data_IF_971155209276
#
_entry.id   IF_971155209276
#
_cell.length_a   1.000
_cell.length_b   1.000
_cell.length_c   1.000
_cell.angle_alpha   90.00
_cell.angle_beta   90.00
_cell.angle_gamma   90.00
#
_symmetry.space_group_name_H-M   'P 1'
#
loop_
_entity.id
_entity.type
_entity.pdbx_description
1 polymer ?
#
# COMPACT_ATOMS: atom_id res chain seq x y z
N UNK A 1 16.11 6.33 -17.45
CA UNK A 1 14.68 6.60 -16.45
C UNK A 1 14.50 7.20 -17.47
N UNK A 2 12.70 7.18 -18.29
CA UNK A 2 12.14 7.63 -18.81
C UNK A 2 11.62 9.33 -18.84
N UNK A 3 12.39 9.82 -17.69
CA UNK A 3 12.19 11.22 -16.65
C UNK A 3 10.98 11.34 -16.08
N UNK A 4 10.13 10.42 -15.77
CA UNK A 4 8.70 10.61 -15.30
C UNK A 4 8.78 11.15 -13.55
N UNK A 5 7.90 12.14 -13.60
CA UNK A 5 8.02 12.24 -12.46
C UNK A 5 7.73 11.56 -10.96
N UNK A 6 8.20 11.31 -10.55
CA UNK A 6 8.06 10.27 -9.26
C UNK A 6 6.91 10.13 -8.82
N UNK A 7 6.12 11.13 -8.48
CA UNK A 7 4.59 11.69 -8.04
C UNK A 7 3.79 10.86 -9.01
N UNK A 8 3.79 11.57 -10.00
CA UNK A 8 3.10 10.86 -11.44
C UNK A 8 3.18 9.52 -11.96
N UNK A 9 4.39 8.97 -11.75
CA UNK A 9 4.53 7.52 -11.64
C UNK A 9 3.43 6.59 -10.05
N UNK A 10 3.58 7.14 -9.18
CA UNK A 10 3.32 6.45 -7.83
C UNK A 10 1.72 7.14 -7.66
N UNK A 11 0.93 7.93 -7.87
CA UNK A 11 -0.43 8.30 -8.79
C UNK A 11 -0.99 7.70 -9.80
N UNK A 12 -0.54 7.34 -10.46
CA UNK A 12 -0.96 6.69 -12.18
C UNK A 12 -0.99 5.49 -11.15
N UNK A 13 -0.24 4.57 -10.90
CA UNK A 13 0.26 3.24 -10.55
C UNK A 13 -0.99 2.65 -9.56
N UNK A 14 -0.96 3.24 -8.35
CA UNK A 14 -2.59 3.45 -7.61
C UNK A 14 -3.60 3.45 -8.50
N UNK A 15 -3.80 4.67 -9.07
CA UNK A 15 -5.18 4.88 -9.82
C UNK A 15 -5.31 3.82 -10.88
N UNK A 16 -4.26 2.83 -11.58
CA UNK A 16 -4.82 1.92 -12.59
C UNK A 16 -4.78 0.72 -11.63
N UNK A 17 -4.17 0.38 -10.21
CA UNK A 17 -4.11 -0.21 -9.32
C UNK A 17 -5.97 -0.39 -9.14
N UNK A 18 -6.38 0.80 -8.57
CA UNK A 18 -8.13 0.63 -7.77
C UNK A 18 -8.73 0.55 -8.91
N UNK A 19 -8.63 1.20 -10.13
CA UNK A 19 -9.93 0.80 -11.42
C UNK A 19 -9.85 -0.51 -11.84
N UNK A 20 -8.63 -1.24 -11.40
CA UNK A 20 -8.52 -2.82 -12.02
C UNK A 20 -9.00 -3.74 -10.98
N UNK A 21 -9.34 -2.90 -9.52
CA UNK A 21 -9.74 -3.75 -8.45
C UNK A 21 -11.09 -3.13 -8.11
N UNK A 22 -11.38 -1.99 -8.79
CA UNK A 22 -13.32 -1.91 -8.92
C UNK A 22 -14.30 -3.18 -9.79
N UNK A 23 -13.76 -3.73 -10.29
CA UNK A 23 -14.09 -4.89 -11.51
C UNK A 23 -14.58 -5.93 -10.97
N UNK A 24 -13.96 -6.78 -9.71
CA UNK A 24 -14.41 -7.53 -8.72
C UNK A 24 -15.44 -6.90 -7.62
N UNK A 25 -15.35 -5.51 -7.20
CA UNK A 25 -16.00 -5.02 -6.36
C UNK A 25 -17.25 -5.30 -7.06
N UNK A 26 -17.43 -4.15 -8.16
CA UNK A 26 -18.76 -4.22 -9.23
C UNK A 26 -19.66 -5.72 -9.13
N UNK A 27 -18.41 -6.43 -9.33
CA UNK A 27 -19.04 -8.03 -9.57
C UNK A 27 -20.02 -8.44 -8.49
N UNK A 28 -19.18 -8.18 -7.24
CA UNK A 28 -19.77 -8.41 -5.76
C UNK A 28 -20.95 -7.75 -5.63
N UNK A 29 -20.94 -6.36 -6.04
CA UNK A 29 -22.33 -5.55 -5.88
C UNK A 29 -23.56 -6.20 -6.75
N UNK A 30 -23.28 -6.35 -8.15
CA UNK A 30 -24.63 -7.02 -8.57
C UNK A 30 -24.67 -8.57 -8.00
N UNK A 31 -24.21 -9.18 -7.29
CA UNK A 31 -24.22 -10.91 -6.81
C UNK A 31 -24.93 -10.63 -5.39
N UNK A 32 -24.79 -9.04 -4.70
CA UNK A 32 -25.71 -8.66 -3.46
C UNK A 32 -27.79 -8.25 -4.13
N UNK A 33 -27.31 -7.65 -5.21
CA UNK A 33 -28.54 -7.36 -5.57
C UNK A 33 -29.22 -8.22 -6.38
N UNK A 34 -28.47 -9.02 -7.13
CA UNK A 34 -28.89 -11.03 -7.58
C UNK A 34 -29.45 -11.45 -7.24
N UNK A 35 -28.65 -11.69 -5.82
CA UNK A 35 -28.80 -12.41 -4.76
C UNK A 35 -29.63 -12.11 -3.49
N UNK A 36 -30.64 -10.98 -3.54
CA UNK A 36 -31.86 -10.28 -2.41
C UNK A 36 -31.04 -10.20 -1.59
N UNK A 37 -29.51 -9.84 -1.44
CA UNK A 37 -29.44 -9.85 0.05
C UNK A 37 -29.33 -8.57 0.49
N UNK A 38 -30.20 -8.24 1.17
CA UNK A 38 -30.53 -6.64 1.52
C UNK A 38 -29.90 -6.40 2.81
N UNK A 39 -29.30 -7.10 3.78
CA UNK A 39 -28.54 -6.56 4.89
C UNK A 39 -27.16 -6.62 4.23
N UNK A 40 -26.35 -6.79 2.74
CA UNK A 40 -25.69 -6.10 2.21
C UNK A 40 -25.73 -4.82 1.55
N UNK A 41 -26.74 -4.74 0.79
CA UNK A 41 -26.96 -3.44 0.23
C UNK A 41 -27.95 -2.34 0.65
N UNK A 42 -28.53 -2.37 1.67
CA UNK A 42 -29.54 -1.81 3.17
C UNK A 42 -29.23 -1.81 3.50
N UNK A 43 -28.44 -2.75 4.65
CA UNK A 43 -27.89 -2.87 5.79
C UNK A 43 -26.71 -1.38 6.37
N UNK A 44 -27.24 -0.82 7.36
CA UNK A 44 -26.69 0.09 7.66
C UNK A 44 -26.84 1.48 6.66
N UNK A 45 -27.48 2.03 5.91
CA UNK A 45 -27.94 2.94 4.97
C UNK A 45 -26.80 2.42 3.48
N UNK A 46 -26.73 1.27 3.74
CA UNK A 46 -25.79 0.87 2.44
C UNK A 46 -24.04 0.96 3.23
N UNK A 47 -23.79 1.41 3.66
CA UNK A 47 -22.39 1.77 4.32
C UNK A 47 -21.39 0.31 4.15
N UNK A 48 -21.81 -0.75 3.64
CA UNK A 48 -21.09 -1.77 3.07
C UNK A 48 -20.17 -0.99 1.34
N UNK A 49 -21.60 -0.49 1.04
CA UNK A 49 -20.56 -0.21 -0.48
C UNK A 49 -19.24 0.85 -0.27
N UNK A 50 -19.48 1.69 0.64
CA UNK A 50 -18.69 2.31 1.44
C UNK A 50 -17.24 1.87 2.16
N UNK A 51 -17.51 0.54 2.42
CA UNK A 51 -16.12 -0.06 3.49
C UNK A 51 -15.59 -0.93 2.24
N UNK A 52 -16.20 -1.27 0.79
CA UNK A 52 -15.65 -2.26 0.23
C UNK A 52 -14.97 -1.22 -0.68
N UNK A 53 -15.28 0.07 -1.14
CA UNK A 53 -13.98 1.36 -1.89
C UNK A 53 -13.24 1.49 -0.84
N UNK A 54 -13.42 1.57 0.58
CA UNK A 54 -11.98 1.93 1.46
C UNK A 54 -11.06 0.52 1.16
N UNK A 55 -11.59 -1.00 1.31
CA UNK A 55 -11.04 -1.77 1.59
C UNK A 55 -9.88 -1.83 0.46
N UNK A 56 -10.46 -1.63 -1.25
CA UNK A 56 -9.27 -1.46 -2.21
C UNK A 56 -8.51 -0.50 -1.63
N UNK A 57 -8.57 0.33 -1.09
CA UNK A 57 -7.54 1.29 -1.00
C UNK A 57 -6.31 0.68 -0.09
N UNK A 58 -7.18 -0.08 1.04
CA UNK A 58 -6.63 -0.71 2.20
C UNK A 58 -5.74 -1.70 1.65
N UNK A 59 -6.22 -2.67 0.41
CA UNK A 59 -5.62 -3.68 0.23
C UNK A 59 -4.57 -3.26 -0.85
N UNK A 60 -4.39 -2.68 -1.64
CA UNK A 60 -3.79 -1.96 -2.70
C UNK A 60 -2.59 -1.28 -1.72
N UNK A 61 -2.26 -0.42 -0.77
CA UNK A 61 -1.52 0.11 0.04
C UNK A 61 -1.01 -0.99 1.21
N UNK A 62 -1.49 -2.05 1.48
CA UNK A 62 -0.81 -3.48 1.88
C UNK A 62 0.02 -4.18 1.04
N UNK A 63 -0.53 -4.35 -0.10
CA UNK A 63 0.26 -4.39 -1.43
C UNK A 63 1.21 -4.13 -1.58
N UNK A 64 1.48 -3.19 -1.71
CA UNK A 64 2.63 -1.97 -1.89
C UNK A 64 3.80 -2.52 -0.74
N UNK A 65 2.91 -2.20 0.51
CA UNK A 65 4.27 -2.08 1.44
C UNK A 65 4.78 -3.69 1.46
N UNK A 66 3.97 -4.78 1.21
CA UNK A 66 4.64 -5.99 1.04
C UNK A 66 5.28 -6.02 -0.54
N UNK A 67 5.47 -5.41 -1.24
CA UNK A 67 6.29 -5.49 -2.74
C UNK A 67 7.63 -4.68 -2.02
N UNK A 68 8.02 -4.06 -0.83
CA UNK A 68 9.31 -3.73 -0.44
C UNK A 68 9.46 -4.58 1.06
N UNK A 69 9.04 -5.66 1.23
CA UNK A 69 9.12 -6.57 2.27
C UNK A 69 9.99 -7.70 1.45
N UNK A 70 9.50 -8.66 0.57
CA UNK A 70 10.27 -9.42 -0.42
C UNK A 70 11.09 -8.68 -1.82
N UNK A 71 11.73 -9.51 -1.64
CA UNK A 71 13.40 -9.39 -2.39
C UNK A 71 12.88 -9.46 -3.66
N UNK A 72 11.92 -10.69 -4.26
CA UNK A 72 12.25 -11.43 -5.18
C UNK A 72 10.02 -11.35 -5.23
N UNK A 73 10.05 -10.78 -6.67
CA UNK A 73 8.59 -10.88 -6.73
C UNK A 73 7.50 -12.04 -6.91
N UNK A 74 8.34 -13.06 -7.29
CA UNK A 74 8.12 -14.44 -7.22
C UNK A 74 7.44 -15.14 -6.08
N UNK A 75 8.80 -15.35 -5.14
CA UNK A 75 8.56 -15.17 -3.42
C UNK A 75 6.87 -14.49 -2.74
N UNK A 76 7.07 -13.19 -3.14
CA UNK A 76 6.17 -12.26 -2.78
C UNK A 76 4.31 -13.16 -3.35
N UNK A 77 4.03 -13.28 -4.43
CA UNK A 77 2.84 -13.93 -5.28
C UNK A 77 2.67 -15.18 -4.55
N UNK A 78 3.87 -16.06 -4.75
CA UNK A 78 3.63 -17.40 -3.90
C UNK A 78 3.38 -17.44 -2.42
N UNK A 79 3.90 -16.74 -1.54
CA UNK A 79 3.82 -16.34 -0.26
C UNK A 79 2.74 -15.95 0.51
N UNK A 80 2.34 -14.66 -0.51
CA UNK A 80 1.21 -13.80 0.15
C UNK A 80 -0.30 -14.38 0.72
N UNK A 81 -0.55 -15.27 0.24
CA UNK A 81 -1.65 -16.67 0.66
C UNK A 81 -1.39 -16.75 1.50
N UNK A 82 -0.32 -17.42 2.37
CA UNK A 82 0.32 -17.95 3.21
C UNK A 82 0.19 -16.58 4.64
N UNK A 83 0.39 -15.32 4.26
CA UNK A 83 1.33 -14.53 4.95
C UNK A 83 -0.42 -14.23 5.45
N UNK A 84 -1.20 -13.65 4.73
CA UNK A 84 -2.73 -13.41 5.02
C UNK A 84 -3.15 -14.35 5.64
N UNK A 85 -3.42 -15.32 5.34
CA UNK A 85 -4.11 -16.61 6.46
C UNK A 85 -3.01 -16.55 7.51
N UNK A 86 -1.62 -16.44 7.93
CA UNK A 86 -1.05 -16.49 9.06
C UNK A 86 -1.37 -15.42 9.89
N UNK A 87 -1.72 -14.27 9.66
CA UNK A 87 -2.28 -12.57 10.05
C UNK A 87 -3.58 -13.03 10.45
N UNK A 88 -4.51 -13.65 9.66
CA UNK A 88 -5.56 -14.25 10.51
C UNK A 88 -5.80 -15.13 11.64
N UNK A 89 -5.09 -15.88 11.42
CA UNK A 89 -4.80 -17.12 12.73
C UNK A 89 -3.83 -16.37 13.75
N UNK A 90 -2.94 -15.75 13.75
CA UNK A 90 -2.31 -15.36 14.62
C UNK A 90 -2.80 -14.40 15.90
N UNK A 91 -3.51 -13.98 15.68
CA UNK A 91 -4.80 -13.24 17.14
C UNK A 91 -5.09 -14.44 17.79
N UNK A 92 -5.95 -15.14 17.19
CA UNK A 92 -6.70 -17.07 17.55
C UNK A 92 -5.27 -17.55 18.71
N UNK A 93 -4.07 -17.24 18.16
CA UNK A 93 -2.88 -17.97 18.33
C UNK A 93 -2.24 -17.48 19.63
N UNK A 94 -2.52 -16.21 19.38
CA UNK A 94 -2.04 -14.45 21.13
C UNK A 94 -3.01 -14.98 22.21
N UNK A 95 -4.65 -15.08 21.77
CA UNK A 95 -5.70 -15.31 22.87
C UNK A 95 -5.23 -16.45 23.45
N UNK A 96 -4.93 -17.66 22.35
CA UNK A 96 -5.10 -18.70 23.49
C UNK A 96 -3.91 -18.95 24.39
N UNK A 97 -3.04 -18.41 23.90
CA UNK A 97 -1.65 -18.53 24.83
C UNK A 97 -2.18 -17.13 26.11
N UNK A 98 -2.63 -16.42 25.73
CA UNK A 98 -2.76 -15.26 26.84
C UNK A 98 -4.30 -16.06 28.01
N UNK A 99 -4.85 -16.80 27.65
CA UNK A 99 -6.31 -17.56 27.95
C UNK A 99 -5.38 -18.58 29.22
N UNK A 100 -4.73 -19.38 28.23
CA UNK A 100 -3.73 -20.56 29.03
C UNK A 100 -2.57 -19.92 30.36
N UNK A 101 -2.21 -18.89 30.26
CA UNK A 101 -1.31 -17.84 31.24
C UNK A 101 -2.30 -17.41 32.39
N UNK A 102 -3.71 -17.18 31.65
CA UNK A 102 -4.53 -16.62 32.93
C UNK A 102 -5.26 -17.66 33.67
N UNK A 103 -5.58 -18.99 32.85
CA UNK A 103 -6.18 -20.13 33.57
C UNK A 103 -4.78 -20.54 34.50
N UNK A 104 -3.64 -20.47 34.40
CA UNK A 104 -3.00 -20.91 35.41
C UNK A 104 -2.14 -20.21 36.55
N UNK A 105 -3.32 -19.10 36.44
CA UNK A 105 -3.02 -17.50 37.53
C UNK A 105 -4.22 -18.11 38.32
N UNK A 106 -5.11 -18.78 37.56
CA UNK A 106 -6.90 -18.89 38.72
C UNK A 106 -7.80 -17.92 37.57
N UNK A 107 -7.12 -17.36 36.56
CA UNK A 107 -8.35 -16.46 36.02
C UNK A 107 -9.36 -16.65 34.63
N UNK A 108 -10.38 -16.81 34.47
CA UNK A 108 -10.69 -16.80 33.05
C UNK A 108 -11.12 -15.47 32.29
N UNK A 109 -11.17 -15.52 30.90
CA UNK A 109 -11.94 -14.69 30.61
C UNK A 109 -12.98 -15.05 29.66
N UNK A 110 -14.39 -14.50 29.91
CA UNK A 110 -15.54 -15.03 28.92
C UNK A 110 -15.00 -14.95 27.59
N UNK A 111 -16.07 -16.37 27.30
CA UNK A 111 -16.10 -16.19 25.60
C UNK A 111 -16.23 -15.67 24.74
N UNK A 112 -17.49 -14.33 25.17
CA UNK A 112 -17.81 -13.47 24.49
C UNK A 112 -16.66 -11.97 24.39
N UNK A 113 -15.80 -11.74 25.47
CA UNK A 113 -15.10 -11.21 25.40
C UNK A 113 -13.74 -11.99 24.97
N UNK A 114 -13.44 -12.93 24.64
CA UNK A 114 -12.58 -13.64 23.69
C UNK A 114 -12.96 -13.42 22.66
N UNK A 115 -14.27 -13.23 21.95
CA UNK A 115 -14.83 -13.02 20.73
C UNK A 115 -14.31 -11.65 20.25
N UNK A 116 -14.58 -10.57 21.41
CA UNK A 116 -14.15 -9.39 20.78
C UNK A 116 -12.96 -9.09 20.43
N UNK A 117 -11.69 -9.54 21.75
CA UNK A 117 -10.33 -9.61 21.21
C UNK A 117 -10.35 -9.97 20.52
N UNK A 118 -10.57 -10.96 19.58
CA UNK A 118 -9.88 -12.22 18.22
C UNK A 118 -10.44 -10.81 17.19
N UNK A 119 -11.92 -10.57 17.25
CA UNK A 119 -12.05 -9.61 15.90
C UNK A 119 -11.25 -8.62 16.09
N UNK A 120 -11.05 -7.89 17.19
CA UNK A 120 -9.89 -6.43 16.96
C UNK A 120 -8.61 -6.94 16.27
N UNK A 121 -7.95 -7.76 16.98
CA UNK A 121 -6.45 -8.58 16.87
C UNK A 121 -6.46 -8.66 15.23
N UNK A 122 -7.88 -9.43 14.80
CA UNK A 122 -8.11 -9.45 13.09
C UNK A 122 -8.10 -8.74 11.82
N UNK A 123 -8.79 -7.53 12.98
CA UNK A 123 -9.16 -6.18 12.55
C UNK A 123 -7.88 -5.53 12.17
N UNK A 124 -7.04 -5.35 13.11
CA UNK A 124 -5.38 -4.44 13.10
C UNK A 124 -4.25 -5.14 12.42
N UNK A 125 -4.31 -6.83 11.84
CA UNK A 125 -3.48 -7.21 11.66
C UNK A 125 -3.54 -8.02 9.81
N UNK A 126 -4.37 -7.31 9.44
CA UNK A 126 -5.11 -7.82 7.89
C UNK A 126 -5.98 -6.16 7.30
N UNK A 127 -6.10 -5.69 6.13
CA UNK A 127 -7.08 -5.28 5.58
C UNK A 127 -8.34 -6.40 5.57
N UNK A 128 -7.81 -7.74 5.13
CA UNK A 128 -9.07 -9.20 5.01
C UNK A 128 -10.06 -8.93 6.55
N UNK A 129 -9.30 -8.85 7.51
CA UNK A 129 -10.03 -9.04 8.88
C UNK A 129 -10.88 -7.63 8.97
N UNK A 130 -10.32 -6.90 8.84
CA UNK A 130 -10.97 -5.75 8.58
C UNK A 130 -12.43 -5.35 7.67
N UNK A 131 -12.05 -6.19 6.63
CA UNK A 131 -13.40 -6.29 6.15
C UNK A 131 -13.99 -7.14 6.50
N UNK A 132 -14.08 -7.94 7.07
CA UNK A 132 -14.89 -9.19 7.74
C UNK A 132 -15.24 -8.67 9.06
N UNK A 133 -14.48 -7.95 9.76
CA UNK A 133 -15.15 -7.05 11.10
C UNK A 133 -16.52 -6.25 10.37
N UNK A 134 -16.05 -5.24 9.82
CA UNK A 134 -17.00 -4.06 8.95
C UNK A 134 -18.27 -5.22 8.48
N UNK A 135 -18.31 -6.08 7.86
CA UNK A 135 -19.41 -6.80 6.79
C UNK A 135 -20.03 -7.59 8.09
N UNK A 136 -19.54 -8.27 9.35
CA UNK A 136 -19.85 -8.73 10.31
C UNK A 136 -20.75 -7.50 11.18
N UNK A 137 -20.57 -7.18 11.50
CA UNK A 137 -21.02 -5.33 12.15
C UNK A 137 -22.20 -4.91 11.30
N UNK A 138 -22.35 -4.66 10.13
CA UNK A 138 -23.07 -3.75 9.31
C UNK A 138 -23.95 -5.30 8.82
N UNK A 139 -24.03 -6.34 8.49
CA UNK A 139 -24.76 -7.32 7.83
C UNK A 139 -25.65 -7.90 8.92
N UNK A 140 -25.13 -8.29 10.52
CA UNK A 140 -25.40 -8.86 11.58
C UNK A 140 -25.34 -8.28 12.94
N UNK A 141 -26.03 -8.53 14.07
CA UNK A 141 -26.22 -8.08 15.32
C UNK A 141 -25.89 -9.33 15.69
N UNK A 142 -24.31 -8.90 16.23
CA UNK A 142 -23.68 -10.27 17.27
C UNK A 142 -23.38 -9.33 18.58
N UNK A 143 -24.16 -8.51 18.69
CA UNK A 143 -23.89 -7.50 19.91
C UNK A 143 -24.33 -8.68 21.37
N UNK A 144 -25.54 -9.48 20.92
CA UNK A 144 -26.09 -10.24 21.86
C UNK A 144 -24.66 -10.96 22.28
N UNK A 145 -23.93 -11.49 21.67
CA UNK A 145 -22.89 -12.91 21.29
C UNK A 145 -21.10 -12.61 22.01
N UNK A 146 -21.22 -11.61 21.48
CA UNK A 146 -19.53 -10.57 21.40
C UNK A 146 -19.67 -9.35 22.35
N UNK A 147 -19.47 -9.45 23.20
CA UNK A 147 -18.99 -8.21 23.56
C UNK A 147 -17.75 -6.93 22.98
N UNK A 148 -18.14 -6.25 23.52
CA UNK A 148 -16.95 -5.08 22.92
C UNK A 148 -16.59 -5.42 21.32
N UNK A 149 -17.69 -5.99 20.64
CA UNK A 149 -17.42 -5.74 18.87
C UNK A 149 -16.63 -4.77 18.26
N UNK A 150 -15.99 -4.09 17.46
CA UNK A 150 -15.53 -3.57 16.78
C UNK A 150 -16.71 -2.51 16.09
N UNK A 151 -16.93 -1.46 16.62
CA UNK A 151 -17.54 -0.44 16.15
C UNK A 151 -17.32 -0.54 14.49
N UNK A 152 -18.12 0.26 13.36
CA UNK A 152 -17.61 0.23 12.23
C UNK A 152 -16.92 1.57 11.56
N UNK A 153 -17.34 2.57 12.68
CA UNK A 153 -16.02 3.94 12.54
C UNK A 153 -14.87 3.63 13.21
N UNK A 154 -14.59 2.30 13.61
CA UNK A 154 -13.01 2.24 14.24
C UNK A 154 -12.80 1.27 13.25
N UNK A 155 -13.44 0.49 12.62
CA UNK A 155 -12.80 -0.19 11.20
C UNK A 155 -12.37 0.93 10.52
N UNK A 156 -13.10 1.66 10.05
CA UNK A 156 -12.98 2.92 9.06
C UNK A 156 -11.89 3.36 9.36
N UNK A 157 -11.72 4.03 10.86
CA UNK A 157 -10.25 4.59 11.49
C UNK A 157 -9.08 4.03 11.02
N UNK A 158 -8.90 2.63 11.27
CA UNK A 158 -8.16 1.83 11.31
C UNK A 158 -7.29 1.27 9.62
N UNK A 159 -8.59 1.59 8.86
CA UNK A 159 -7.95 1.31 7.06
C UNK A 159 -7.81 2.53 6.45
N UNK A 160 -8.42 3.40 7.14
CA UNK A 160 -7.58 5.23 6.88
C UNK A 160 -6.16 5.04 7.42
N UNK A 161 -5.92 4.98 8.55
CA UNK A 161 -4.20 5.08 9.17
C UNK A 161 -3.73 4.33 8.93
N UNK A 162 -3.96 2.90 8.63
CA UNK A 162 -3.07 1.59 8.16
C UNK A 162 -2.94 1.78 6.68
N UNK A 163 -3.66 2.59 6.05
CA UNK A 163 -3.61 2.98 4.19
C UNK A 163 -2.38 4.01 3.47
N UNK A 164 -2.44 4.95 5.29
CA UNK A 164 -1.35 5.90 5.06
C UNK A 164 -0.24 5.84 5.34
N UNK A 165 -0.52 4.80 6.37
CA UNK A 165 1.01 4.41 7.27
C UNK A 165 1.66 3.65 6.22
N UNK A 166 0.93 2.47 5.00
CA UNK A 166 1.57 1.38 4.28
C UNK A 166 1.72 2.39 2.96
N UNK A 167 1.28 3.39 2.70
CA UNK A 167 1.37 3.97 1.45
C UNK A 167 2.73 4.96 1.56
N UNK A 168 2.81 5.55 2.93
CA UNK A 168 4.18 6.29 3.39
C UNK A 168 5.22 5.71 3.52
N UNK A 169 5.17 4.15 3.82
CA UNK A 169 6.50 3.56 4.10
C UNK A 169 6.57 3.30 2.56
N UNK A 170 6.06 2.68 1.59
CA UNK A 170 6.30 2.34 0.84
C UNK A 170 7.00 3.36 -0.32
N UNK A 171 6.18 4.69 -0.53
CA UNK A 171 6.43 5.85 -1.07
C UNK A 171 7.95 6.20 -0.64
N UNK A 172 8.38 6.09 0.61
CA UNK A 172 9.55 6.81 1.13
C UNK A 172 10.66 5.82 1.03
N UNK A 173 10.46 4.17 1.16
CA UNK A 173 11.69 3.39 0.94
C UNK A 173 11.89 3.22 -0.82
N UNK A 174 10.59 3.86 -1.92
CA UNK A 174 11.01 3.71 -2.92
C UNK A 174 11.42 5.05 -3.61
N UNK A 175 11.53 6.15 -2.37
CA UNK A 175 12.12 7.51 -2.82
C UNK A 175 13.62 7.57 -2.84
N UNK A 176 13.87 6.27 -2.19
CA UNK A 176 15.51 6.62 -1.42
C UNK A 176 15.88 5.79 -2.50
N UNK A 177 15.29 4.72 -3.35
CA UNK A 177 16.17 4.12 -4.66
C UNK A 177 16.63 5.18 -5.66
N UNK A 178 15.63 6.08 -5.69
CA UNK A 178 15.97 7.37 -6.98
C UNK A 178 16.95 8.15 -7.04
N UNK A 179 17.99 7.33 -7.42
CA UNK A 179 19.63 8.41 -7.49
C UNK A 179 18.98 10.03 -7.92
N UNK A 180 19.47 10.87 -6.86
CA UNK A 180 19.63 12.57 -7.42
C UNK A 180 20.84 11.64 -7.82
N UNK A 181 21.06 12.02 -9.19
CA UNK A 181 22.72 12.31 -9.85
C UNK A 181 23.02 14.12 -10.00
N UNK A 182 24.12 13.94 -9.02
CA UNK A 182 24.50 15.34 -9.09
C UNK A 182 25.44 15.66 -10.60
N UNK A 183 25.96 16.52 -10.70
CA UNK A 183 26.28 16.82 -12.26
C UNK A 183 27.96 17.19 -11.44
N UNK A 184 28.35 16.04 -12.46
CA UNK A 184 30.45 15.35 -12.49
C UNK A 184 30.78 16.29 -13.35
N UNK A 185 31.41 16.56 -13.65
CA UNK A 185 32.46 16.50 -14.30
C UNK A 185 33.18 15.34 -14.68
N UNK A 186 32.96 14.61 -16.05
CA UNK A 186 33.31 13.40 -16.62
C UNK A 186 35.15 13.75 -16.50
N UNK A 187 35.64 13.14 -16.04
CA UNK A 187 37.27 12.82 -15.57
C UNK A 187 37.89 12.26 -17.43
N UNK A 188 37.21 11.90 -18.28
CA UNK A 188 37.60 11.85 -19.44
C UNK A 188 37.46 12.61 -20.48
N UNK A 189 36.78 13.96 -20.24
CA UNK A 189 36.41 14.71 -20.93
C UNK A 189 37.62 15.39 -21.37
N UNK A 190 37.78 15.29 -22.87
CA UNK A 190 38.78 16.33 -23.62
C UNK A 190 38.25 17.55 -23.42
N UNK A 191 38.99 18.57 -23.06
CA UNK A 191 39.19 19.77 -22.78
C UNK A 191 39.07 20.50 -24.15
N UNK A 192 39.91 20.07 -24.86
CA UNK A 192 39.91 20.64 -26.27
C UNK A 192 39.42 20.57 -27.14
N UNK A 193 38.17 19.85 -26.62
CA UNK A 193 36.97 19.32 -27.40
C UNK A 193 35.47 21.06 -26.89
N UNK A 194 35.98 21.77 -26.14
CA UNK A 194 35.13 22.72 -25.88
C UNK A 194 35.01 23.82 -27.09
N UNK A 195 36.35 24.03 -28.02
CA UNK A 195 36.49 24.98 -28.84
C UNK A 195 35.51 24.74 -29.83
N UNK A 196 35.15 23.47 -30.13
CA UNK A 196 34.42 23.04 -31.08
C UNK A 196 32.95 22.38 -31.16
N UNK A 197 32.51 22.42 -29.75
CA UNK A 197 31.43 22.47 -29.03
C UNK A 197 30.52 23.40 -29.57
N UNK A 198 29.12 23.41 -30.21
CA UNK A 198 28.07 24.48 -29.88
C UNK A 198 27.83 25.65 -29.50
N UNK A 199 27.55 26.57 -29.28
CA UNK A 199 27.86 27.89 -28.22
C UNK A 199 26.63 27.21 -27.10
N UNK A 200 25.58 26.62 -27.52
CA UNK A 200 24.30 26.37 -26.84
C UNK A 200 24.89 24.60 -25.55
N UNK A 201 25.41 24.16 -26.73
CA UNK A 201 26.11 22.87 -25.69
C UNK A 201 27.18 23.38 -24.67
N UNK A 202 27.95 24.20 -24.84
CA UNK A 202 29.05 24.48 -24.03
C UNK A 202 28.19 25.55 -23.24
N UNK A 203 27.22 26.76 -23.45
CA UNK A 203 26.33 27.43 -22.03
C UNK A 203 25.50 26.52 -21.39
N UNK A 204 25.14 24.99 -21.52
CA UNK A 204 24.79 23.99 -21.09
C UNK A 204 25.30 23.40 -19.86
N UNK A 205 26.52 23.10 -20.76
CA UNK A 205 27.59 22.48 -19.69
C UNK A 205 28.09 23.68 -18.72
N UNK A 206 28.12 24.84 -19.28
CA UNK A 206 28.55 25.64 -18.25
C UNK A 206 27.72 25.68 -16.95
N UNK A 207 26.50 25.99 -17.56
CA UNK A 207 25.16 26.28 -16.41
C UNK A 207 24.98 24.54 -16.00
N UNK A 208 24.80 23.27 -16.24
CA UNK A 208 24.96 22.07 -15.49
C UNK A 208 26.14 22.15 -14.17
N UNK A 209 27.28 22.94 -14.67
CA UNK A 209 28.12 22.69 -13.60
C UNK A 209 28.30 23.36 -12.45
N UNK A 210 27.90 24.63 -12.95
CA UNK A 210 28.07 25.78 -12.20
C UNK A 210 26.87 25.61 -10.75
N UNK A 211 25.78 24.84 -11.34
CA UNK A 211 24.46 24.42 -10.45
C UNK A 211 25.34 23.23 -9.58
N UNK A 212 25.84 24.39 -8.42
CA UNK A 212 26.31 23.52 -6.87
C UNK A 212 25.13 23.62 -6.19
N UNK A 213 24.53 22.29 -5.58
CA UNK A 213 23.51 22.13 -4.68
C UNK A 213 22.37 22.07 -5.69
N UNK A 214 22.39 22.16 -6.30
CA UNK A 214 20.50 21.93 -7.52
C UNK A 214 19.79 20.74 -7.05
N UNK A 215 18.89 20.23 -6.29
CA UNK A 215 18.30 19.38 -6.17
C UNK A 215 17.40 18.93 -7.39
N UNK A 216 17.95 19.16 -8.80
CA UNK A 216 17.40 19.60 -10.22
C UNK A 216 17.20 17.99 -10.65
N UNK A 217 16.24 17.62 -11.15
CA UNK A 217 16.53 16.16 -11.72
C UNK A 217 16.86 16.35 -12.80
N UNK A 218 17.61 15.28 -13.19
CA UNK A 218 18.50 15.44 -14.50
C UNK A 218 17.76 15.56 -15.64
N UNK A 219 17.11 16.87 -16.41
CA UNK A 219 16.27 17.25 -17.59
C UNK A 219 17.64 16.74 -19.03
N UNK A 220 17.55 15.38 -19.25
CA UNK A 220 18.05 15.24 -20.74
C UNK A 220 17.11 15.87 -21.75
N UNK A 221 17.72 16.71 -22.22
CA UNK A 221 16.80 17.01 -23.76
C UNK A 221 18.05 16.73 -25.30
N UNK A 222 17.60 16.35 -25.81
CA UNK A 222 18.49 16.11 -26.70
C UNK A 222 19.46 15.33 -26.76
N UNK A 223 19.36 14.07 -26.88
CA UNK A 223 20.05 12.90 -27.02
C UNK A 223 20.81 13.24 -28.24
N UNK A 224 21.97 13.15 -28.92
CA UNK A 224 22.90 12.94 -29.80
C UNK A 224 24.15 12.23 -29.25
N UNK A 225 23.92 10.83 -29.35
CA UNK A 225 25.02 10.14 -29.46
C UNK A 225 25.66 10.15 -30.40
N UNK A 226 26.86 10.47 -30.64
CA UNK A 226 27.85 10.71 -31.76
C UNK A 226 29.08 10.06 -31.45
N UNK A 227 28.73 9.11 -32.16
CA UNK A 227 30.11 7.64 -32.54
C UNK A 227 30.70 8.08 -33.58
N UNK A 228 32.25 8.14 -33.42
CA UNK A 228 33.37 8.50 -34.10
C UNK A 228 33.30 7.95 -35.18
N UNK A 229 33.77 8.36 -36.32
CA UNK A 229 34.05 7.86 -37.66
C UNK A 229 35.03 7.08 -37.81
N UNK A 230 35.48 5.20 -38.29
CA UNK A 230 36.39 4.35 -38.04
C UNK A 230 37.88 4.88 -38.32
#
# INVERSE_FOLDING_TARGET
>A
VMGCDFRAYWIGTFIADYIIMMIPIGVMWLTWFAGGMSDFYAGTSGLNFFVLLLFNVHLISFSYFFSFIFANPKSCISLMPIVIIMLMITPSIIILIITQILSSAGATISPSAQGGILLWGIMILSPHGALLSALLNTTQNFSSLISSFPPVGAVIAFQIVESIAFLSYAYHVDSQSVAILEPEEDPRFNPAVLSRLDEDVAAERERTLSTIGGNEPLRVERLRKVFPPK
#
